data_IF_855872692876
#
_entry.id   IF_855872692876
#
_cell.length_a   1.000
_cell.length_b   1.000
_cell.length_c   1.000
_cell.angle_alpha   90.00
_cell.angle_beta   90.00
_cell.angle_gamma   90.00
#
_symmetry.space_group_name_H-M   'P 1'
#
loop_
_entity.id
_entity.type
_entity.pdbx_description
1 polymer ?
#
# COMPACT_ATOMS: atom_id res chain seq x y z
N UNK A 1 -13.71 18.81 -8.29
CA UNK A 1 -12.93 19.67 -8.22
C UNK A 1 -13.62 20.76 -7.62
N UNK A 2 -12.83 21.55 -6.18
CA UNK A 2 -13.29 22.65 -5.87
C UNK A 2 -12.20 23.49 -5.68
N UNK A 3 -11.90 24.88 -6.08
CA UNK A 3 -11.17 26.36 -6.00
C UNK A 3 -10.30 26.14 -4.69
N UNK A 4 -10.31 25.26 -3.50
CA UNK A 4 -9.45 25.66 -2.61
C UNK A 4 -8.70 23.86 -2.40
N UNK A 5 -9.61 23.35 -2.48
CA UNK A 5 -8.99 21.66 -2.68
C UNK A 5 -8.06 21.41 -4.19
N UNK A 6 -8.20 21.77 -5.40
CA UNK A 6 -8.32 21.69 -6.43
C UNK A 6 -8.91 20.05 -6.67
N UNK A 7 -7.78 18.92 -7.17
CA UNK A 7 -8.85 17.26 -7.68
C UNK A 7 -7.79 17.05 -6.91
N UNK A 8 -8.98 15.95 -6.36
CA UNK A 8 -8.39 14.73 -5.04
C UNK A 8 -8.74 13.51 -5.41
N UNK A 9 -8.06 12.37 -5.08
CA UNK A 9 -8.51 10.98 -5.27
C UNK A 9 -7.75 10.24 -4.29
N UNK A 10 -9.11 9.06 -3.80
CA UNK A 10 -8.80 8.21 -3.15
C UNK A 10 -8.47 6.86 -3.93
N UNK A 11 -7.75 6.31 -3.98
CA UNK A 11 -7.89 4.65 -4.64
C UNK A 11 -7.35 4.07 -2.90
N UNK A 12 -7.60 2.45 -3.13
CA UNK A 12 -7.84 1.51 -2.63
C UNK A 12 -7.73 -0.06 -3.07
N UNK A 13 -6.54 -0.32 -3.46
CA UNK A 13 -6.69 -1.61 -4.02
C UNK A 13 -5.84 -2.50 -3.69
N UNK A 14 -6.81 -3.88 -3.68
CA UNK A 14 -6.59 -4.77 -3.00
C UNK A 14 -5.92 -5.73 -3.69
N UNK A 15 -4.55 -6.93 -2.95
CA UNK A 15 -4.29 -7.88 -3.41
C UNK A 15 -5.43 -9.46 -2.84
N UNK A 16 -4.82 -10.63 -3.04
CA UNK A 16 -4.87 -11.65 -2.71
C UNK A 16 -4.13 -11.84 -1.36
N UNK A 17 -4.75 -12.10 -0.26
CA UNK A 17 -3.85 -12.24 0.65
C UNK A 17 -2.59 -13.32 0.69
N UNK A 18 -1.38 -13.37 1.06
CA UNK A 18 -0.65 -14.00 0.89
C UNK A 18 -0.72 -15.48 2.12
N UNK A 19 -0.89 -16.54 2.09
CA UNK A 19 -0.88 -16.99 2.72
C UNK A 19 0.46 -18.08 2.83
N UNK A 20 0.97 -18.22 4.03
CA UNK A 20 2.11 -18.86 4.41
C UNK A 20 2.10 -20.02 5.44
N UNK A 21 2.20 -21.27 4.81
CA UNK A 21 2.10 -22.55 6.09
C UNK A 21 3.45 -23.06 6.49
N UNK A 22 3.73 -23.24 7.33
CA UNK A 22 4.99 -23.64 8.67
C UNK A 22 4.64 -24.50 9.45
N UNK A 23 4.18 -26.05 8.92
CA UNK A 23 3.80 -27.44 9.63
C UNK A 23 2.34 -27.10 9.64
N UNK A 24 2.08 -27.50 11.55
CA UNK A 24 0.84 -26.87 11.75
C UNK A 24 0.27 -25.68 11.82
N UNK A 25 1.00 -24.98 11.73
CA UNK A 25 0.72 -23.23 11.65
C UNK A 25 0.65 -22.38 10.12
N UNK A 26 -0.58 -21.84 10.09
CA UNK A 26 -1.09 -21.70 9.06
C UNK A 26 -1.13 -19.52 9.29
N UNK A 27 -0.35 -19.20 8.52
CA UNK A 27 -0.63 -17.46 8.61
C UNK A 27 -0.86 -16.78 7.43
N UNK A 28 -1.96 -15.77 7.67
CA UNK A 28 -2.60 -15.01 6.72
C UNK A 28 -1.99 -14.17 6.81
N UNK A 29 -1.45 -12.93 5.55
CA UNK A 29 -0.78 -11.73 5.51
C UNK A 29 -2.15 -10.75 4.70
N UNK A 30 -2.96 -10.13 4.85
CA UNK A 30 -3.66 -9.47 4.06
C UNK A 30 -2.52 -8.46 3.52
N UNK A 31 -3.45 -7.79 2.12
CA UNK A 31 -2.69 -6.84 1.22
C UNK A 31 -3.68 -6.18 0.68
N UNK A 32 -3.18 -5.00 1.37
CA UNK A 32 -4.27 -3.74 0.82
C UNK A 32 -3.18 -2.79 1.03
N UNK A 33 -3.74 -1.48 0.27
CA UNK A 33 -3.06 -0.27 -0.05
C UNK A 33 -3.87 0.92 -0.63
N UNK A 34 -3.93 1.55 0.28
CA UNK A 34 -4.75 3.07 0.29
C UNK A 34 -3.53 4.28 0.00
N UNK A 35 -3.96 4.90 -1.11
CA UNK A 35 -3.94 5.92 -1.76
C UNK A 35 -4.41 6.89 -1.62
N UNK A 36 -3.85 8.60 -0.78
CA UNK A 36 -4.69 9.81 -0.61
C UNK A 36 -3.73 10.71 -1.49
N UNK A 37 -4.89 11.17 -2.62
CA UNK A 37 -3.90 12.66 -3.44
C UNK A 37 -4.63 13.57 -2.96
N UNK A 38 -4.29 15.01 -3.06
CA UNK A 38 -5.20 16.21 -2.26
C UNK A 38 -4.22 17.21 -3.34
N UNK A 39 -5.26 17.88 -4.17
CA UNK A 39 -4.74 18.92 -4.94
C UNK A 39 -3.68 19.05 -6.09
N UNK A 40 -3.70 17.51 -6.20
CA UNK A 40 -3.09 16.89 -7.92
C UNK A 40 -3.77 17.85 -8.69
N UNK A 41 -2.26 17.86 -9.92
CA UNK A 41 -3.05 18.23 -11.06
C UNK A 41 -3.20 17.06 -12.16
N UNK A 42 -2.41 16.34 -11.59
CA UNK A 42 -2.78 14.73 -12.95
C UNK A 42 -3.28 13.85 -11.25
N UNK A 43 -4.35 13.83 -11.01
CA UNK A 43 -4.40 12.77 -9.96
C UNK A 43 -4.43 11.14 -10.41
N UNK A 44 -5.04 10.99 -11.61
CA UNK A 44 -4.83 9.67 -11.81
C UNK A 44 -3.90 8.72 -12.01
N UNK A 45 -2.69 9.92 -13.21
CA UNK A 45 -1.15 9.35 -13.56
C UNK A 45 -0.08 9.53 -12.08
N UNK A 46 -0.81 9.84 -11.14
CA UNK A 46 0.48 10.65 -9.76
C UNK A 46 -0.28 8.98 -9.01
N UNK A 47 -1.27 8.91 -8.76
CA UNK A 47 -2.17 7.79 -8.58
C UNK A 47 -2.03 6.45 -8.84
N UNK A 48 -1.84 5.97 -10.06
CA UNK A 48 -0.96 5.47 -10.94
C UNK A 48 0.21 4.66 -10.40
N UNK A 49 0.88 6.05 -10.67
CA UNK A 49 2.58 6.29 -10.65
C UNK A 49 2.38 5.45 -8.54
N UNK A 50 1.82 5.80 -7.78
CA UNK A 50 2.45 5.43 -6.63
C UNK A 50 1.36 4.28 -6.13
N UNK A 51 0.33 4.10 -6.84
CA UNK A 51 0.09 2.22 -6.57
C UNK A 51 0.81 1.48 -6.62
N UNK A 52 1.94 1.53 -7.93
CA UNK A 52 2.78 0.56 -8.71
C UNK A 52 3.98 0.97 -7.69
N UNK A 53 4.04 1.79 -7.16
CA UNK A 53 5.58 2.28 -6.36
C UNK A 53 5.31 1.38 -5.00
N UNK A 54 3.81 2.20 -4.36
CA UNK A 54 3.74 1.07 -3.04
C UNK A 54 3.67 0.14 -3.11
N UNK A 55 3.31 -0.70 -4.38
CA UNK A 55 3.22 -2.34 -4.24
C UNK A 55 4.59 -2.93 -4.32
N UNK A 56 5.61 -2.21 -5.01
CA UNK A 56 7.01 -2.41 -5.20
C UNK A 56 7.55 -2.84 -4.33
N UNK A 57 7.67 -1.39 -2.85
CA UNK A 57 7.78 -1.17 -1.72
C UNK A 57 7.53 -2.48 -1.28
N UNK A 58 6.26 -2.68 -0.73
CA UNK A 58 5.67 -3.74 0.12
C UNK A 58 6.30 -5.16 -0.64
N UNK A 59 6.52 -5.28 -1.37
CA UNK A 59 7.20 -6.78 -2.48
C UNK A 59 8.46 -6.71 -1.81
N UNK A 60 8.89 -5.72 -1.73
CA UNK A 60 10.43 -5.50 -1.17
C UNK A 60 10.67 -6.11 0.34
N UNK A 61 9.98 -5.20 0.82
CA UNK A 61 9.64 -5.77 2.56
C UNK A 61 9.35 -6.67 2.63
N UNK A 62 8.15 -6.95 2.20
CA UNK A 62 8.05 -9.12 2.13
C UNK A 62 8.72 -9.85 1.76
N UNK A 63 9.51 -9.52 0.60
CA UNK A 63 11.29 -10.43 0.71
C UNK A 63 11.94 -10.31 1.40
N UNK A 64 11.82 -9.17 2.15
CA UNK A 64 13.13 -8.84 2.95
C UNK A 64 13.07 -9.66 4.73
N UNK A 65 11.17 -10.18 4.62
CA UNK A 65 11.38 -10.89 5.76
C UNK A 65 10.49 -10.16 6.60
N UNK A 66 9.69 -9.32 6.23
CA UNK A 66 8.57 -8.25 7.19
C UNK A 66 9.05 -7.77 8.02
N UNK A 67 10.32 -7.53 8.38
CA UNK A 67 11.08 -6.80 9.38
C UNK A 67 9.94 -5.25 10.05
N UNK A 68 9.80 -5.73 11.66
CA UNK A 68 9.65 -4.48 12.02
C UNK A 68 10.35 -3.68 12.61
N UNK A 69 10.70 -2.19 12.37
CA UNK A 69 11.41 -1.79 13.39
C UNK A 69 10.91 -1.75 14.88
N UNK A 70 11.79 -2.60 15.39
CA UNK A 70 11.62 -2.81 17.20
C UNK A 70 11.66 -1.81 18.24
N UNK A 71 11.76 -0.66 17.59
CA UNK A 71 11.74 0.63 17.91
C UNK A 71 10.44 1.31 18.28
N UNK A 72 9.59 0.87 16.98
CA UNK A 72 8.68 1.68 16.32
C UNK A 72 7.32 0.60 16.47
N UNK A 73 7.38 -0.06 17.73
CA UNK A 73 6.14 -0.92 17.81
C UNK A 73 5.35 0.09 18.59
N UNK A 74 4.29 0.73 18.18
CA UNK A 74 2.81 1.87 18.25
C UNK A 74 2.67 0.92 19.91
#
# INVERSE_FOLDING_TARGET
RSTRAGDCLILYANRESEVVRNGQMETVYPRHLMVVLLGSTNRFGEGAALMQRGWQLYDQWAAAGRMADPKKVL
#
